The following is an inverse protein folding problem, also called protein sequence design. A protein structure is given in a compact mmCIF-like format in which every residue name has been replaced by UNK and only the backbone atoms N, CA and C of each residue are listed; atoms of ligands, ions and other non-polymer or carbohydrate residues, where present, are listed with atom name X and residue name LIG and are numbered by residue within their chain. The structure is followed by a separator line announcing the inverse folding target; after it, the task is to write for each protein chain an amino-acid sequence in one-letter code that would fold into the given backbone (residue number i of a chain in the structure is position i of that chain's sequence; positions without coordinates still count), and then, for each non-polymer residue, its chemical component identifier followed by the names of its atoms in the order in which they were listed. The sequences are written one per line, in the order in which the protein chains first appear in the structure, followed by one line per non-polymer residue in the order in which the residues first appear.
data_IF_402649686095
#
_entry.id   IF_402649686095
#
_cell.length_a   1.000
_cell.length_b   1.000
_cell.length_c   1.000
_cell.angle_alpha   90.00
_cell.angle_beta   90.00
_cell.angle_gamma   90.00
#
_symmetry.space_group_name_H-M   'P 1'
#
loop_
_entity.id
_entity.type
_entity.pdbx_description
1 polymer ?
#
# COMPACT_ATOMS: atom_id res chain seq x y z
N UNK A 1 35.01 6.31 -26.91
CA UNK A 1 33.42 6.69 -26.39
C UNK A 1 32.81 5.31 -26.44
N UNK A 2 32.37 4.90 -25.14
CA UNK A 2 32.07 3.96 -24.68
C UNK A 2 30.26 3.95 -24.45
N UNK A 3 29.15 3.87 -25.32
CA UNK A 3 27.97 4.01 -25.44
C UNK A 3 27.33 2.72 -25.08
N UNK A 4 27.43 2.34 -23.31
CA UNK A 4 26.97 0.73 -23.01
C UNK A 4 25.30 0.57 -23.05
N UNK A 5 25.22 0.29 -24.36
CA UNK A 5 24.19 -0.48 -24.66
C UNK A 5 23.53 -1.42 -23.84
N UNK A 6 22.76 -1.33 -22.61
CA UNK A 6 22.10 -2.69 -21.68
C UNK A 6 21.46 -3.46 -22.70
N UNK A 7 21.96 -4.69 -21.66
CA UNK A 7 21.61 -6.21 -22.95
C UNK A 7 20.12 -5.99 -22.80
N UNK A 8 19.68 -6.43 -23.86
CA UNK A 8 18.43 -5.73 -24.12
C UNK A 8 17.10 -7.28 -23.74
N UNK A 9 17.98 -8.72 -22.93
CA UNK A 9 17.48 -9.47 -22.27
C UNK A 9 16.83 -9.01 -20.69
N UNK A 10 18.02 -7.81 -20.32
CA UNK A 10 17.47 -7.07 -18.86
C UNK A 10 16.60 -6.44 -18.73
N UNK A 11 15.76 -5.45 -20.16
CA UNK A 11 14.73 -4.82 -20.42
C UNK A 11 13.60 -5.99 -20.22
N UNK A 12 13.05 -7.46 -20.62
CA UNK A 12 12.04 -8.15 -20.51
C UNK A 12 12.22 -8.58 -19.18
N UNK A 13 12.99 -8.59 -18.28
CA UNK A 13 13.14 -9.48 -16.91
C UNK A 13 12.62 -8.80 -15.63
N UNK A 14 12.52 -6.95 -16.40
CA UNK A 14 11.74 -6.16 -14.87
C UNK A 14 10.75 -5.65 -15.32
N UNK A 15 9.95 -6.37 -16.23
CA UNK A 15 8.53 -5.66 -17.06
C UNK A 15 7.48 -6.14 -16.06
N UNK A 16 7.65 -7.45 -15.91
CA UNK A 16 6.91 -8.18 -15.41
C UNK A 16 5.91 -8.21 -13.79
N UNK A 17 7.29 -7.99 -12.99
CA UNK A 17 7.20 -7.58 -11.78
C UNK A 17 6.74 -5.84 -11.50
N UNK A 18 7.25 -5.20 -11.99
CA UNK A 18 6.78 -4.21 -12.67
C UNK A 18 5.06 -3.80 -12.66
N UNK A 19 4.76 -4.24 -13.78
CA UNK A 19 3.42 -4.95 -14.30
C UNK A 19 2.32 -5.18 -12.97
N UNK A 20 3.18 -6.52 -12.36
CA UNK A 20 2.65 -7.02 -10.71
C UNK A 20 2.39 -5.83 -9.78
N UNK A 21 3.20 -5.10 -9.24
CA UNK A 21 3.43 -3.80 -8.63
C UNK A 21 2.21 -3.01 -8.66
N UNK A 22 1.95 -2.59 -10.07
CA UNK A 22 1.07 -1.41 -10.93
C UNK A 22 -0.70 -2.24 -10.31
N UNK A 23 -0.36 -3.61 -10.93
CA UNK A 23 -1.72 -4.01 -10.76
C UNK A 23 -2.39 -4.08 -9.04
N UNK A 24 -1.42 -4.28 -8.02
CA UNK A 24 -1.65 -3.64 -6.95
C UNK A 24 -2.05 -3.04 -6.40
N UNK A 25 -0.93 -1.62 -6.57
CA UNK A 25 -1.31 0.23 -6.80
C UNK A 25 -2.53 0.41 -7.11
N UNK A 26 -3.09 -0.26 -8.49
CA UNK A 26 -4.78 -0.20 -9.16
C UNK A 26 -5.71 -0.83 -8.04
N UNK A 27 -5.43 -2.26 -7.59
CA UNK A 27 -6.30 -3.14 -6.81
C UNK A 27 -6.27 -2.41 -5.22
N UNK A 28 -5.88 -1.82 -4.79
CA UNK A 28 -5.42 -1.23 -3.60
C UNK A 28 -6.49 0.29 -3.95
N UNK A 29 -6.65 0.84 -4.95
CA UNK A 29 -6.95 1.79 -5.21
C UNK A 29 -8.49 1.74 -5.30
N UNK A 30 -9.09 0.62 -6.38
CA UNK A 30 -9.99 0.50 -6.27
C UNK A 30 -11.03 0.07 -5.20
N UNK A 31 -10.13 -0.70 -4.27
CA UNK A 31 -11.08 -1.10 -3.69
C UNK A 31 -11.73 -0.29 -2.11
N UNK A 32 -10.39 1.17 -2.11
CA UNK A 32 -10.76 2.32 -1.37
C UNK A 32 -11.62 2.75 -1.67
N UNK A 33 -11.82 3.06 -2.59
CA UNK A 33 -12.76 3.72 -3.57
C UNK A 33 -14.54 2.98 -3.39
N UNK A 34 -14.03 1.73 -3.66
CA UNK A 34 -15.50 0.96 -3.52
C UNK A 34 -16.20 0.99 -1.97
N UNK A 35 -15.13 1.66 -1.05
CA UNK A 35 -16.02 1.78 -0.01
C UNK A 35 -15.69 2.67 0.60
N UNK A 36 -15.85 4.22 0.00
CA UNK A 36 -16.80 5.45 -0.16
C UNK A 36 -15.30 6.23 0.08
N UNK A 37 -13.58 5.61 0.09
CA UNK A 37 -12.47 6.52 0.08
C UNK A 37 -11.88 7.34 -0.64
N UNK A 38 -11.52 9.01 -0.72
CA UNK A 38 -10.91 9.05 -1.83
C UNK A 38 -8.99 8.75 -2.00
N UNK A 39 -8.91 8.21 -2.84
CA UNK A 39 -7.90 7.35 -3.37
C UNK A 39 -7.57 7.46 -4.36
N UNK A 40 -5.77 7.58 -5.20
CA UNK A 40 -4.82 7.67 -6.18
C UNK A 40 -4.21 6.82 -6.34
N UNK A 41 -3.46 6.42 -7.44
CA UNK A 41 -2.42 6.07 -7.50
C UNK A 41 -1.35 7.23 -7.57
N UNK A 42 -0.56 7.30 -7.42
CA UNK A 42 0.98 8.02 -7.51
C UNK A 42 2.19 7.72 -8.27
N UNK A 43 2.73 6.57 -8.86
CA UNK A 43 3.57 6.32 -9.17
C UNK A 43 3.11 6.37 -10.34
N UNK A 44 3.58 7.22 -11.88
CA UNK A 44 3.08 7.96 -13.05
C UNK A 44 4.12 7.67 -13.58
N UNK A 45 5.28 7.44 -13.46
CA UNK A 45 6.56 7.04 -14.58
C UNK A 45 7.62 7.45 -14.14
N UNK A 46 8.42 6.22 -13.47
CA UNK A 46 10.04 6.00 -13.05
C UNK A 46 10.45 6.82 -12.45
N UNK A 47 10.18 8.16 -12.03
CA UNK A 47 10.76 8.98 -11.03
C UNK A 47 10.08 8.19 -9.62
N UNK A 48 10.98 7.94 -8.51
CA UNK A 48 11.46 7.73 -6.90
C UNK A 48 10.21 8.96 -6.32
N UNK A 49 9.07 9.31 -6.36
CA UNK A 49 8.48 10.17 -5.57
C UNK A 49 9.36 9.70 -4.09
N UNK A 50 9.03 10.87 -2.78
CA UNK A 50 9.78 10.24 -1.57
C UNK A 50 8.58 10.03 -1.00
N UNK A 51 7.61 10.09 -1.41
CA UNK A 51 5.90 9.82 -0.46
C UNK A 51 5.74 8.56 -1.17
N UNK A 52 4.73 7.42 -0.42
CA UNK A 52 4.55 6.23 -0.84
C UNK A 52 3.85 5.91 -2.39
N UNK A 53 3.64 5.06 -2.45
CA UNK A 53 2.93 4.37 -4.03
C UNK A 53 1.61 4.36 -4.56
N UNK A 54 0.94 4.40 -3.53
CA UNK A 54 -0.59 5.14 -3.28
C UNK A 54 -0.89 6.38 -2.28
N UNK A 55 -2.10 7.21 -2.60
CA UNK A 55 -2.80 8.33 -1.32
C UNK A 55 -4.09 7.50 -1.09
N UNK A 56 -4.43 7.69 0.25
CA UNK A 56 -5.99 7.32 0.75
C UNK A 56 -6.28 8.30 1.50
N UNK A 57 -6.92 9.15 1.51
CA UNK A 57 -7.47 10.04 2.44
C UNK A 57 -6.37 10.92 3.05
N UNK A 58 -5.85 11.63 2.09
CA UNK A 58 -4.51 12.56 1.70
C UNK A 58 -3.40 11.39 3.24
N UNK A 59 -3.52 10.56 3.10
CA UNK A 59 -2.55 9.49 3.57
C UNK A 59 -1.69 8.54 2.38
N UNK A 60 -0.35 8.60 2.76
CA UNK A 60 0.79 7.93 1.90
C UNK A 60 1.04 6.35 2.19
N UNK A 61 0.99 5.54 1.40
CA UNK A 61 0.99 3.99 1.50
C UNK A 61 2.02 3.18 0.47
N UNK A 62 2.84 2.41 1.00
CA UNK A 62 3.55 1.57 -0.35
C UNK A 62 3.10 0.17 -0.60
N UNK A 63 3.05 0.02 -2.11
CA UNK A 63 2.30 -1.09 -2.12
C UNK A 63 4.15 -2.17 -2.75
N UNK A 64 3.82 -3.24 -1.91
CA UNK A 64 5.02 -3.86 -2.33
C UNK A 64 4.22 -5.36 -2.20
N UNK A 65 4.71 -6.09 -3.20
CA UNK A 65 4.69 -7.57 -3.28
C UNK A 65 5.88 -8.45 -3.02
N UNK A 66 5.12 -9.70 -2.55
CA UNK A 66 6.56 -11.09 -2.31
C UNK A 66 5.99 -12.01 -2.30
N UNK A 67 6.57 -13.20 -3.08
CA UNK A 67 6.01 -14.50 -2.65
C UNK A 67 5.81 -14.62 -1.70
N UNK A 68 6.48 -14.78 -0.36
CA UNK A 68 5.95 -14.89 0.85
C UNK A 68 5.99 -13.58 1.61
N UNK A 69 4.96 -13.22 2.42
CA UNK A 69 4.62 -12.51 3.94
C UNK A 69 5.77 -12.78 5.35
N UNK A 70 6.30 -12.03 5.52
CA UNK A 70 6.78 -12.09 6.81
C UNK A 70 5.43 -12.89 7.43
N UNK A 71 6.00 -13.89 7.35
CA UNK A 71 4.68 -14.75 8.58
C UNK A 71 4.69 -14.67 9.99
N UNK A 72 5.69 -14.25 11.18
CA UNK A 72 6.07 -13.93 12.01
C UNK A 72 5.07 -12.53 12.42
N UNK A 73 5.03 -11.76 11.61
CA UNK A 73 4.26 -10.63 12.23
C UNK A 73 2.98 -10.81 11.49
N UNK A 74 2.04 -11.70 11.38
CA UNK A 74 0.43 -12.18 10.71
C UNK A 74 0.14 -12.79 12.31
N UNK A 75 -1.24 -12.70 12.42
CA UNK A 75 -2.58 -13.41 13.22
C UNK A 75 -2.21 -14.85 13.27
N UNK A 76 -1.65 -15.64 14.56
CA UNK A 76 -0.83 -16.93 14.43
C UNK A 76 -2.41 -17.68 15.06
N UNK A 77 -3.26 -17.39 15.75
CA UNK A 77 -4.10 -17.65 16.17
C UNK A 77 -6.02 -16.78 15.50
N UNK A 78 -6.57 -17.10 16.18
CA UNK A 78 -7.92 -16.43 15.99
C UNK A 78 -7.83 -14.73 15.84
N UNK A 79 -7.00 -14.06 15.87
CA UNK A 79 -6.55 -12.67 16.19
C UNK A 79 -6.65 -11.62 15.07
N UNK A 80 -7.41 -10.31 14.91
CA UNK A 80 -8.01 -9.42 13.72
C UNK A 80 -6.58 -9.03 13.37
N UNK A 81 -5.63 -8.87 14.32
CA UNK A 81 -4.20 -8.15 14.09
C UNK A 81 -3.24 -8.31 15.21
N UNK A 82 -1.91 -7.88 14.55
CA UNK A 82 -0.86 -7.97 15.44
C UNK A 82 -0.43 -6.87 16.04
N UNK A 83 0.04 -6.78 17.09
CA UNK A 83 0.59 -5.26 17.40
C UNK A 83 2.20 -5.38 17.68
N UNK A 84 3.04 -5.07 16.98
CA UNK A 84 4.51 -5.04 16.79
C UNK A 84 5.24 -3.71 17.56
N UNK A 85 6.22 -3.42 18.28
CA UNK A 85 6.79 -2.54 18.94
C UNK A 85 8.48 -2.98 19.42
N UNK A 86 9.19 -2.41 18.70
CA UNK A 86 10.63 -2.48 18.48
C UNK A 86 10.91 -1.49 20.26
N UNK A 87 12.22 -1.93 20.48
CA UNK A 87 12.58 -1.43 22.04
C UNK A 87 12.40 0.31 21.75
N UNK A 88 12.21 1.06 22.82
CA UNK A 88 12.24 2.46 22.95
C UNK A 88 11.35 2.66 21.44
N UNK A 89 10.87 2.17 20.57
CA UNK A 89 10.17 2.46 19.19
C UNK A 89 8.87 2.60 19.37
N UNK A 90 7.83 3.33 18.17
CA UNK A 90 6.71 3.00 18.72
C UNK A 90 5.70 1.92 18.18
N UNK A 91 4.80 1.48 18.39
CA UNK A 91 4.01 0.29 18.30
C UNK A 91 3.19 0.65 16.61
N UNK A 92 3.45 -0.59 16.61
CA UNK A 92 2.48 -0.59 14.42
C UNK A 92 1.69 -2.02 15.25
N UNK A 93 0.88 -1.79 14.07
CA UNK A 93 -0.16 -2.97 13.97
C UNK A 93 0.03 -3.28 12.53
N UNK A 94 -0.07 -4.61 12.04
CA UNK A 94 -0.53 -5.47 11.04
C UNK A 94 -2.03 -5.97 10.94
N UNK A 95 -3.00 -5.44 9.78
CA UNK A 95 -3.80 -5.93 9.85
C UNK A 95 -4.55 -6.47 8.68
N UNK A 96 -5.53 -6.94 8.27
CA UNK A 96 -5.95 -7.47 7.26
C UNK A 96 -6.37 -6.38 6.25
N UNK A 97 -5.96 -6.10 4.77
CA UNK A 97 -6.31 -4.57 4.12
C UNK A 97 -7.60 -4.49 4.45
N UNK A 98 -8.57 -5.35 4.20
CA UNK A 98 -9.84 -4.88 4.25
C UNK A 98 -10.61 -4.11 5.44
N UNK A 99 -10.09 -4.71 6.76
CA UNK A 99 -9.91 -4.36 7.99
C UNK A 99 -9.85 -3.09 8.07
N UNK A 100 -8.92 -2.62 7.25
CA UNK A 100 -7.81 -1.68 7.49
C UNK A 100 -8.36 -0.53 6.86
N UNK A 101 -9.40 -0.70 5.38
CA UNK A 101 -10.11 0.17 4.59
C UNK A 101 -11.70 0.16 5.23
N UNK A 102 -12.27 -0.70 6.08
CA UNK A 102 -13.53 -0.37 6.67
C UNK A 102 -13.01 0.57 8.08
N UNK A 103 -11.92 0.37 8.58
CA UNK A 103 -11.03 1.86 9.77
C UNK A 103 -11.39 3.02 9.19
N UNK A 104 -11.30 3.63 8.14
CA UNK A 104 -10.40 4.08 7.06
C UNK A 104 -12.41 4.72 7.07
N UNK A 105 -13.04 4.19 6.41
CA UNK A 105 -14.38 4.47 6.06
C UNK A 105 -15.61 4.92 7.15
N UNK A 106 -15.19 4.04 8.54
CA UNK A 106 -15.73 4.81 9.40
C UNK A 106 -15.09 6.06 10.21
N UNK A 107 -14.24 6.31 10.03
CA UNK A 107 -13.00 7.75 10.37
C UNK A 107 -13.94 8.80 9.52
N UNK A 108 -13.98 8.47 8.38
CA UNK A 108 -14.76 9.54 7.51
C UNK A 108 -15.95 9.99 7.83
N UNK A 109 -16.58 8.79 7.60
CA UNK A 109 -18.16 8.76 7.88
C UNK A 109 -18.58 9.81 9.29
N UNK A 110 -17.30 9.48 10.53
CA UNK A 110 -17.66 10.54 11.68
C UNK A 110 -17.22 11.80 11.58
N UNK A 111 -15.92 12.06 10.82
CA UNK A 111 -15.22 13.32 10.59
C UNK A 111 -16.62 14.02 9.84
N UNK A 112 -17.16 13.62 8.39
CA UNK A 112 -18.37 14.31 7.61
C UNK A 112 -19.64 14.78 8.68
N UNK A 113 -19.92 13.53 9.50
CA UNK A 113 -21.10 13.50 10.37
C UNK A 113 -20.78 14.73 11.57
N UNK A 114 -19.82 15.30 12.49
CA UNK A 114 -19.25 16.08 12.99
C UNK A 114 -18.93 17.78 12.31
N UNK A 115 -18.94 17.74 11.26
CA UNK A 115 -18.97 18.79 10.33
C UNK A 115 -20.12 19.51 9.62
N UNK A 116 -21.69 18.88 9.80
CA UNK A 116 -22.73 19.10 9.81
C UNK A 116 -23.79 19.12 11.25
N UNK A 117 -22.87 19.33 12.32
CA UNK A 117 -23.04 19.74 13.24
C UNK A 117 -23.07 21.48 13.77
#
# INVERSE_FOLDING_TARGET
MINGMKNPENIRRGKRPRQRGAELQRQAVKMAKAVGLQAFNRDRGGAQHEQGDIEIEGHYYGCKRRTRIAKWCKPEKSEEGVVIREDRGKPFIVLDYEYFLNLLSIMKEMADGTKSK
#
